data_IF_082407177757
#
_entry.id   IF_082407177757
#
_cell.length_a   1.000
_cell.length_b   1.000
_cell.length_c   1.000
_cell.angle_alpha   90.00
_cell.angle_beta   90.00
_cell.angle_gamma   90.00
#
_symmetry.space_group_name_H-M   'P 1'
#
loop_
_entity.id
_entity.type
_entity.pdbx_description
1 polymer ?
#
# COMPACT_ATOMS: atom_id res chain seq x y z
N UNK A 1 -57.21 45.74 -16.48
CA UNK A 1 -57.34 44.25 -18.03
C UNK A 1 -55.88 44.92 -18.68
N UNK A 2 -55.55 44.26 -19.25
CA UNK A 2 -53.72 44.05 -20.17
C UNK A 2 -52.80 44.65 -19.45
N UNK A 3 -51.93 42.98 -19.18
CA UNK A 3 -50.80 43.02 -19.25
C UNK A 3 -49.41 43.59 -19.98
N UNK A 4 -48.09 43.32 -19.48
CA UNK A 4 -46.95 43.48 -19.87
C UNK A 4 -46.38 44.64 -19.35
N UNK A 5 -45.14 44.66 -19.15
CA UNK A 5 -43.88 44.82 -18.89
C UNK A 5 -42.85 46.17 -18.53
N UNK A 6 -41.97 45.30 -17.34
CA UNK A 6 -40.78 46.28 -16.68
C UNK A 6 -39.44 45.34 -16.42
N UNK A 7 -38.71 45.54 -17.17
CA UNK A 7 -37.02 45.27 -16.99
C UNK A 7 -36.63 44.08 -16.20
N UNK A 8 -35.92 43.10 -16.91
CA UNK A 8 -34.14 43.39 -16.71
C UNK A 8 -33.76 42.41 -17.39
N UNK A 9 -32.15 42.90 -17.88
CA UNK A 9 -31.36 41.82 -18.90
C UNK A 9 -30.01 41.45 -18.41
N UNK A 10 -29.24 41.01 -19.70
CA UNK A 10 -28.27 39.81 -19.44
C UNK A 10 -28.24 39.10 -18.95
N UNK A 11 -28.25 37.90 -19.95
CA UNK A 11 -26.78 37.28 -20.38
C UNK A 11 -27.33 36.42 -21.48
N UNK A 12 -27.00 36.07 -22.65
CA UNK A 12 -26.85 35.14 -23.69
C UNK A 12 -25.65 34.66 -23.63
N UNK A 13 -25.62 33.29 -22.82
CA UNK A 13 -24.13 31.95 -24.22
C UNK A 13 -25.16 31.22 -23.29
N UNK A 14 -26.01 30.25 -23.67
CA UNK A 14 -26.20 29.00 -23.89
C UNK A 14 -26.45 28.69 -25.45
N UNK A 15 -25.73 28.83 -25.93
CA UNK A 15 -26.15 27.60 -27.40
C UNK A 15 -24.94 26.87 -28.08
N UNK A 16 -24.05 26.19 -28.10
CA UNK A 16 -23.04 25.72 -29.03
C UNK A 16 -21.70 25.30 -28.34
N UNK A 17 -21.34 24.38 -27.61
CA UNK A 17 -20.45 23.70 -28.00
C UNK A 17 -20.42 22.22 -27.24
N UNK A 18 -21.36 21.41 -27.07
CA UNK A 18 -21.59 19.81 -27.08
C UNK A 18 -21.49 18.96 -27.74
N UNK A 19 -21.21 18.91 -28.74
CA UNK A 19 -20.84 17.89 -29.72
C UNK A 19 -19.66 18.03 -30.47
N UNK A 20 -18.78 17.08 -30.37
CA UNK A 20 -17.97 16.63 -30.83
C UNK A 20 -16.37 16.17 -30.18
N UNK A 21 -16.42 14.86 -29.61
CA UNK A 21 -15.54 13.88 -28.83
C UNK A 21 -15.58 12.51 -28.72
N UNK A 22 -16.78 11.89 -29.42
CA UNK A 22 -16.69 10.60 -28.80
C UNK A 22 -16.96 9.77 -30.09
N UNK A 23 -16.01 10.15 -31.54
CA UNK A 23 -15.82 9.83 -32.34
C UNK A 23 -14.42 9.44 -33.20
N UNK A 24 -13.46 8.56 -32.45
CA UNK A 24 -11.79 8.35 -32.83
C UNK A 24 -11.30 7.86 -31.75
N UNK A 25 -11.87 6.60 -30.95
CA UNK A 25 -11.16 6.12 -29.74
C UNK A 25 -11.10 4.91 -29.96
N UNK A 26 -11.28 4.00 -31.06
CA UNK A 26 -11.67 2.65 -31.15
C UNK A 26 -10.51 1.90 -32.22
N UNK A 27 -9.36 2.34 -32.92
CA UNK A 27 -8.44 2.42 -34.07
C UNK A 27 -7.29 2.32 -33.44
N UNK A 28 -6.37 1.26 -33.65
CA UNK A 28 -5.16 1.21 -33.63
C UNK A 28 -4.48 0.89 -31.83
N UNK A 29 -4.49 0.33 -31.31
CA UNK A 29 -3.55 -0.87 -30.34
C UNK A 29 -2.92 -1.60 -31.45
N UNK A 30 -1.48 -1.28 -32.06
CA UNK A 30 -0.75 -2.59 -32.01
C UNK A 30 0.29 -1.95 -32.99
N UNK A 31 1.57 -2.04 -32.25
CA UNK A 31 2.65 -2.09 -32.67
C UNK A 31 3.55 -0.78 -32.82
N UNK A 32 4.61 -0.58 -31.65
CA UNK A 32 5.78 -1.84 -31.86
C UNK A 32 6.90 -0.18 -31.11
N UNK A 33 8.27 -0.93 -30.67
CA UNK A 33 9.41 0.27 -30.60
C UNK A 33 9.36 1.16 -29.59
N UNK A 34 10.53 0.36 -28.60
CA UNK A 34 11.20 0.77 -27.92
C UNK A 34 12.32 0.70 -28.80
N UNK A 35 13.57 1.75 -29.05
CA UNK A 35 14.47 2.41 -27.69
C UNK A 35 15.21 3.56 -27.86
N UNK A 36 15.72 4.35 -26.52
CA UNK A 36 17.07 4.89 -26.10
C UNK A 36 16.84 6.77 -26.67
N UNK A 37 17.14 7.21 -25.97
CA UNK A 37 18.31 8.65 -25.56
C UNK A 37 18.71 9.44 -26.47
N UNK A 38 18.21 10.83 -26.65
CA UNK A 38 18.99 11.55 -25.77
C UNK A 38 18.73 13.37 -25.55
N UNK A 39 19.23 14.42 -25.09
CA UNK A 39 19.35 15.49 -24.61
C UNK A 39 18.19 15.59 -23.36
N UNK A 40 18.23 15.81 -22.55
CA UNK A 40 19.84 16.65 -21.45
C UNK A 40 18.45 18.46 -20.98
N UNK A 41 18.59 18.05 -19.70
CA UNK A 41 18.31 19.21 -18.66
C UNK A 41 17.45 20.17 -18.75
N UNK A 42 16.24 20.27 -18.14
CA UNK A 42 16.23 21.43 -17.06
C UNK A 42 15.74 20.67 -15.59
N UNK A 43 16.27 20.42 -14.32
CA UNK A 43 15.79 20.54 -12.93
C UNK A 43 15.28 21.92 -12.14
N UNK A 44 13.98 20.94 -11.76
CA UNK A 44 13.40 21.54 -10.49
C UNK A 44 12.74 20.10 -10.13
N UNK A 45 12.54 20.05 -9.07
CA UNK A 45 12.59 18.93 -8.35
C UNK A 45 11.15 18.05 -7.72
N UNK A 46 9.83 19.03 -8.57
CA UNK A 46 8.64 17.89 -8.00
C UNK A 46 7.60 18.10 -9.16
N UNK A 47 7.85 17.25 -9.39
CA UNK A 47 6.64 16.71 -10.55
C UNK A 47 6.59 15.29 -10.67
N UNK A 48 7.58 14.56 -10.82
CA UNK A 48 7.49 12.71 -10.55
C UNK A 48 7.24 12.43 -9.14
N UNK A 49 7.89 12.68 -8.74
CA UNK A 49 7.36 12.63 -7.05
C UNK A 49 5.43 12.80 -6.91
N UNK A 50 5.37 13.52 -7.25
CA UNK A 50 3.47 13.78 -7.21
C UNK A 50 2.78 13.37 -8.37
N UNK A 51 3.58 12.84 -9.50
CA UNK A 51 2.69 12.07 -10.34
C UNK A 51 3.47 10.85 -10.17
N UNK A 52 3.95 10.28 -9.10
CA UNK A 52 3.67 8.90 -8.55
C UNK A 52 2.47 8.50 -7.32
N UNK A 53 2.16 9.65 -6.84
CA UNK A 53 1.49 9.55 -5.85
C UNK A 53 0.08 10.01 -5.83
N UNK A 54 -0.50 10.12 -7.27
CA UNK A 54 -1.63 9.51 -8.02
C UNK A 54 -2.33 8.50 -8.43
N UNK A 55 -1.63 7.54 -8.80
CA UNK A 55 -2.06 6.23 -9.04
C UNK A 55 -2.23 5.26 -8.00
N UNK A 56 -2.68 6.24 -6.67
CA UNK A 56 -2.89 5.45 -5.91
C UNK A 56 -4.36 5.69 -5.40
N UNK A 57 -5.02 5.93 -5.84
CA UNK A 57 -6.95 5.51 -5.88
C UNK A 57 -7.35 5.16 -7.49
N UNK A 58 -8.08 3.76 -7.77
CA UNK A 58 -9.06 3.26 -7.14
C UNK A 58 -9.15 1.65 -6.57
N UNK A 59 -8.00 1.51 -5.94
CA UNK A 59 -7.97 0.40 -5.19
C UNK A 59 -7.31 0.75 -3.81
N UNK A 60 -7.84 0.77 -2.65
CA UNK A 60 -7.31 1.30 -1.36
C UNK A 60 -6.32 0.46 -1.26
N UNK A 61 -5.49 0.83 -0.54
CA UNK A 61 -4.29 0.00 0.18
C UNK A 61 -4.72 -0.38 1.24
N UNK A 62 -4.85 -1.55 1.06
CA UNK A 62 -5.16 -2.65 1.85
C UNK A 62 -3.99 -3.10 2.64
N UNK A 63 -3.66 -2.05 3.55
CA UNK A 63 -2.20 -2.36 4.57
C UNK A 63 -2.78 -4.10 5.23
N UNK A 64 -1.95 -5.11 4.71
CA UNK A 64 -2.14 -6.74 5.02
C UNK A 64 -1.44 -6.64 6.67
N UNK A 65 -2.41 -6.95 7.27
CA UNK A 65 -2.61 -6.98 8.87
C UNK A 65 -1.22 -7.59 9.52
N UNK A 66 -0.26 -7.03 10.01
CA UNK A 66 1.43 -7.78 10.95
C UNK A 66 0.52 -8.02 12.05
N UNK A 67 0.66 -9.09 12.21
CA UNK A 67 0.69 -9.67 14.27
C UNK A 67 1.81 -10.70 14.73
N UNK A 68 1.34 -10.18 15.38
CA UNK A 68 2.90 -10.94 16.82
C UNK A 68 1.89 -11.83 17.65
N UNK A 69 1.63 -13.17 17.54
CA UNK A 69 1.17 -14.18 18.98
C UNK A 69 1.84 -14.58 19.84
N UNK A 70 1.23 -14.48 21.02
CA UNK A 70 2.02 -15.00 21.78
C UNK A 70 1.75 -16.16 22.41
N UNK A 71 2.71 -17.36 21.90
CA UNK A 71 1.93 -18.63 22.00
C UNK A 71 2.08 -19.08 23.55
N UNK A 72 1.17 -20.14 24.93
CA UNK A 72 1.48 -20.51 26.00
C UNK A 72 2.33 -21.07 25.90
N UNK A 73 3.39 -21.07 26.48
CA UNK A 73 4.67 -22.28 27.00
C UNK A 73 5.01 -22.22 25.17
N UNK A 74 5.56 -21.45 25.06
CA UNK A 74 5.88 -21.34 23.28
C UNK A 74 6.58 -20.22 23.22
N UNK A 75 6.35 -20.33 21.44
CA UNK A 75 7.17 -19.16 20.48
C UNK A 75 6.33 -17.70 20.39
N UNK A 76 6.89 -16.77 20.36
CA UNK A 76 6.19 -16.23 18.98
C UNK A 76 6.26 -16.02 17.68
N UNK A 77 4.67 -16.21 17.17
CA UNK A 77 4.40 -16.47 15.88
C UNK A 77 4.10 -15.43 15.68
N UNK A 78 4.91 -14.72 14.48
CA UNK A 78 4.89 -13.44 13.73
C UNK A 78 4.18 -14.05 12.49
N UNK A 79 3.12 -12.92 11.81
CA UNK A 79 2.45 -13.39 10.49
C UNK A 79 2.22 -11.87 9.56
N UNK A 80 2.49 -11.92 8.68
CA UNK A 80 2.58 -10.61 7.89
C UNK A 80 3.96 -10.73 7.35
N UNK A 81 3.88 -9.20 6.38
CA UNK A 81 5.21 -9.07 5.54
C UNK A 81 5.81 -8.01 6.84
N UNK A 82 6.92 -8.72 7.29
CA UNK A 82 7.89 -8.49 8.50
C UNK A 82 9.44 -8.47 8.01
N UNK A 83 10.09 -7.62 7.90
CA UNK A 83 12.02 -8.35 7.59
C UNK A 83 12.11 -8.46 9.29
N UNK A 84 13.17 -9.54 9.81
CA UNK A 84 13.72 -9.51 10.88
C UNK A 84 15.27 -9.64 10.36
N UNK A 85 15.71 -8.30 11.23
CA UNK A 85 16.97 -7.85 11.13
C UNK A 85 18.00 -8.30 12.60
N UNK A 86 19.24 -8.07 12.20
CA UNK A 86 19.84 -8.40 13.49
C UNK A 86 20.67 -7.03 14.24
N UNK A 87 21.63 -6.69 15.04
CA UNK A 87 21.68 -5.90 15.68
C UNK A 87 22.71 -5.42 14.58
N UNK A 88 23.05 -5.54 13.64
CA UNK A 88 24.15 -5.22 12.44
C UNK A 88 23.63 -4.83 11.25
N UNK A 89 22.31 -4.75 11.31
CA UNK A 89 20.96 -4.58 10.41
C UNK A 89 20.93 -5.61 9.38
N UNK A 90 21.79 -7.17 9.28
CA UNK A 90 22.01 -8.18 8.48
C UNK A 90 20.41 -8.41 8.56
N UNK A 91 20.14 -9.24 7.52
CA UNK A 91 18.67 -9.84 7.01
C UNK A 91 18.35 -11.28 7.26
N UNK A 92 17.93 -11.85 8.30
CA UNK A 92 17.16 -13.18 8.77
C UNK A 92 16.41 -13.73 7.76
N UNK A 93 16.52 -14.71 6.85
CA UNK A 93 15.40 -15.97 6.12
C UNK A 93 14.14 -15.71 6.50
N UNK A 94 13.06 -15.04 6.60
CA UNK A 94 11.95 -14.79 6.62
C UNK A 94 11.17 -15.31 6.03
N UNK A 95 10.16 -15.79 6.48
CA UNK A 95 8.40 -16.17 5.83
C UNK A 95 7.57 -15.36 6.14
N UNK A 96 6.57 -15.20 4.80
CA UNK A 96 5.24 -14.64 5.72
C UNK A 96 4.61 -15.00 7.21
N UNK A 97 5.32 -16.35 7.61
CA UNK A 97 4.75 -16.78 8.97
C UNK A 97 5.90 -17.21 9.08
N UNK A 98 6.34 -16.97 10.53
CA UNK A 98 7.47 -17.46 10.88
C UNK A 98 7.14 -17.77 12.61
N UNK A 99 8.40 -18.07 13.42
CA UNK A 99 8.05 -18.81 14.84
C UNK A 99 9.61 -18.10 15.39
N UNK A 100 9.71 -17.27 16.66
CA UNK A 100 10.56 -16.83 17.23
C UNK A 100 10.73 -18.01 18.28
N UNK A 101 11.60 -17.63 18.66
CA UNK A 101 12.10 -18.41 20.11
C UNK A 101 12.07 -17.66 21.11
N UNK A 102 11.53 -18.01 21.92
CA UNK A 102 11.17 -17.39 23.32
C UNK A 102 11.56 -18.02 24.97
N UNK A 103 12.11 -19.26 24.70
CA UNK A 103 12.30 -19.94 25.73
C UNK A 103 13.75 -20.39 25.62
N UNK A 104 14.37 -19.97 24.86
CA UNK A 104 16.17 -19.94 25.29
C UNK A 104 16.97 -21.25 24.61
N UNK A 105 15.47 -22.39 24.33
CA UNK A 105 16.35 -23.59 24.11
C UNK A 105 16.67 -23.67 23.29
N UNK A 106 16.46 -23.08 21.71
CA UNK A 106 16.45 -23.66 20.19
C UNK A 106 17.93 -23.58 20.01
N UNK A 107 18.19 -24.54 19.17
CA UNK A 107 19.61 -24.68 18.34
C UNK A 107 19.42 -23.83 17.28
N UNK A 108 18.03 -23.68 15.99
CA UNK A 108 18.02 -22.66 15.43
C UNK A 108 17.87 -21.13 15.93
N UNK A 109 18.18 -20.34 16.54
CA UNK A 109 18.14 -19.25 17.37
C UNK A 109 18.53 -18.42 15.52
N UNK A 110 17.82 -17.56 15.99
CA UNK A 110 16.28 -16.59 16.36
C UNK A 110 14.73 -17.51 16.17
N UNK A 111 14.81 -18.27 15.58
CA UNK A 111 13.64 -19.42 15.53
C UNK A 111 13.48 -20.53 16.45
N UNK A 112 12.08 -20.63 16.06
CA UNK A 112 11.68 -21.40 17.19
C UNK A 112 11.83 -23.05 16.36
N UNK A 113 12.53 -24.09 17.30
CA UNK A 113 12.46 -25.54 16.95
C UNK A 113 11.38 -26.46 17.46
N UNK A 114 10.88 -26.49 18.31
CA UNK A 114 9.78 -26.71 19.34
C UNK A 114 10.79 -27.39 20.99
N UNK A 115 11.84 -26.74 21.05
CA UNK A 115 12.58 -27.04 22.21
C UNK A 115 11.85 -26.94 23.30
N UNK A 116 11.16 -26.15 23.16
CA UNK A 116 10.13 -25.13 24.18
C UNK A 116 9.31 -26.65 25.21
N UNK A 117 9.34 -27.68 24.22
CA UNK A 117 8.15 -28.63 24.85
C UNK A 117 8.26 -29.56 26.41
N UNK A 118 7.68 -29.33 27.15
CA UNK A 118 8.00 -29.39 28.88
C UNK A 118 8.95 -28.92 29.70
N UNK A 119 9.79 -27.90 29.17
CA UNK A 119 10.56 -27.24 30.22
C UNK A 119 10.41 -25.62 29.85
N UNK A 120 9.65 -25.23 29.14
CA UNK A 120 9.47 -23.46 29.26
C UNK A 120 7.64 -23.72 29.95
N UNK A 121 7.82 -22.67 30.60
CA UNK A 121 6.22 -22.39 31.45
C UNK A 121 6.33 -21.22 31.34
N UNK A 122 5.34 -20.47 30.72
CA UNK A 122 5.13 -18.85 30.41
C UNK A 122 3.68 -18.74 30.01
N UNK A 123 2.86 -18.12 30.77
CA UNK A 123 1.41 -17.70 30.41
C UNK A 123 1.00 -16.05 30.28
N UNK A 124 1.31 -15.47 29.52
CA UNK A 124 1.08 -14.22 29.35
C UNK A 124 -0.41 -13.93 28.75
N UNK A 125 -0.83 -12.99 29.21
CA UNK A 125 -2.47 -12.22 29.10
C UNK A 125 -2.17 -10.72 28.87
N UNK A 126 -3.41 -10.47 28.16
CA UNK A 126 -3.36 -8.98 27.74
C UNK A 126 -4.25 -8.43 28.98
N UNK A 127 -4.21 -7.26 29.41
CA UNK A 127 -5.12 -6.45 29.92
C UNK A 127 -6.50 -6.68 29.48
N UNK A 128 -7.91 -6.31 30.17
CA UNK A 128 -8.89 -5.74 29.84
C UNK A 128 -8.88 -4.58 28.78
N UNK A 129 -9.91 -4.61 27.97
CA UNK A 129 -9.86 -3.20 28.06
C UNK A 129 -10.80 -2.57 29.02
N UNK A 130 -10.69 -1.61 29.32
CA UNK A 130 -11.28 -0.77 30.60
C UNK A 130 -12.74 0.69 29.47
#
# INVERSE_FOLDING_TARGET
MRSFAIFRNVRNCLSIFRHLTLVSYKKHYNTLFSPKESALLILSSTSLDYMMKLSVWEGGIALAKVQIKVNDNGSFRVTGEVELVDSQGKVFPAKPAFSLCRCGLSKNMPYCDASHKGKFESVVRAPEAE
#
